data_IF_335882504987
#
_entry.id   IF_335882504987
#
_cell.length_a   1.000
_cell.length_b   1.000
_cell.length_c   1.000
_cell.angle_alpha   90.00
_cell.angle_beta   90.00
_cell.angle_gamma   90.00
#
_symmetry.space_group_name_H-M   'P 1'
#
loop_
_entity.id
_entity.type
_entity.pdbx_description
1 polymer ?
#
# COMPACT_ATOMS: atom_id res chain seq x y z
N UNK A 1 7.43 -23.00 2.38
CA UNK A 1 6.93 -21.97 1.98
C UNK A 1 8.40 -21.32 0.93
N UNK A 2 8.66 -21.42 0.51
CA UNK A 2 10.16 -20.78 -0.39
C UNK A 2 9.76 -19.25 0.18
N UNK A 3 10.48 -18.41 0.29
CA UNK A 3 10.16 -16.96 0.20
C UNK A 3 11.75 -17.01 -1.12
N UNK A 4 11.53 -16.63 -1.91
CA UNK A 4 11.92 -15.87 -3.18
C UNK A 4 12.51 -14.47 -3.05
N UNK A 5 13.67 -14.70 -2.33
CA UNK A 5 14.81 -13.65 -2.63
C UNK A 5 15.23 -13.43 -4.15
N UNK A 6 14.97 -12.03 -4.45
CA UNK A 6 15.33 -11.70 -6.21
C UNK A 6 17.04 -11.62 -5.82
N UNK A 7 17.88 -12.65 -6.09
CA UNK A 7 19.12 -12.56 -6.59
C UNK A 7 19.44 -12.35 -7.62
N UNK A 8 20.73 -12.22 -7.60
CA UNK A 8 21.08 -11.68 -8.77
C UNK A 8 21.09 -11.93 -10.57
N UNK A 9 20.78 -13.46 -10.42
CA UNK A 9 20.45 -14.61 -11.34
C UNK A 9 19.13 -14.39 -11.58
N UNK A 10 18.39 -14.08 -11.03
CA UNK A 10 16.54 -14.03 -11.63
C UNK A 10 16.62 -12.05 -11.93
N UNK A 11 17.28 -11.58 -10.80
CA UNK A 11 17.80 -9.68 -12.02
C UNK A 11 18.70 -10.23 -13.35
N UNK A 12 18.87 -10.83 -13.96
CA UNK A 12 19.82 -10.99 -15.27
C UNK A 12 18.68 -11.62 -15.97
N UNK A 13 17.78 -12.49 -15.38
CA UNK A 13 16.12 -12.89 -17.03
C UNK A 13 15.45 -11.60 -16.78
N UNK A 14 15.38 -11.10 -15.90
CA UNK A 14 14.52 -9.83 -16.00
C UNK A 14 15.58 -8.48 -16.68
N UNK A 15 16.71 -8.76 -16.74
CA UNK A 15 17.56 -7.85 -18.06
C UNK A 15 16.76 -8.09 -19.96
N UNK A 16 16.69 -9.27 -19.82
CA UNK A 16 15.32 -9.11 -21.30
C UNK A 16 14.17 -8.26 -21.23
N UNK A 17 13.80 -8.18 -20.41
CA UNK A 17 12.57 -6.63 -20.29
C UNK A 17 13.48 -5.45 -20.54
N UNK A 18 13.72 -5.25 -21.89
CA UNK A 18 14.57 -4.18 -22.40
C UNK A 18 14.44 -2.93 -21.31
N UNK A 19 15.50 -2.81 -20.73
CA UNK A 19 15.46 -1.26 -20.22
C UNK A 19 15.46 -0.05 -21.37
N UNK A 20 14.33 -0.13 -21.70
CA UNK A 20 14.47 1.24 -22.41
C UNK A 20 13.23 1.97 -21.75
N UNK A 21 13.85 1.90 -20.08
CA UNK A 21 13.24 2.93 -19.29
C UNK A 21 14.17 4.08 -19.39
N UNK A 22 13.98 5.41 -20.71
CA UNK A 22 14.59 6.54 -20.38
C UNK A 22 14.64 6.60 -19.11
N UNK A 23 15.71 7.88 -19.15
CA UNK A 23 16.11 8.42 -17.52
C UNK A 23 14.85 9.20 -16.97
N UNK A 24 14.34 10.11 -18.38
CA UNK A 24 12.70 10.68 -17.87
C UNK A 24 11.86 10.09 -17.57
N UNK A 25 11.93 8.55 -17.48
CA UNK A 25 10.73 7.72 -16.67
C UNK A 25 11.10 7.28 -15.00
N UNK A 26 11.99 7.17 -14.67
CA UNK A 26 12.40 7.45 -13.55
C UNK A 26 12.12 8.34 -12.36
N UNK A 27 11.83 9.26 -13.03
CA UNK A 27 11.03 10.54 -12.46
C UNK A 27 9.11 10.09 -12.28
N UNK A 28 9.00 9.86 -12.70
CA UNK A 28 7.19 9.28 -13.00
C UNK A 28 7.06 8.25 -11.99
N UNK A 29 7.92 7.50 -12.12
CA UNK A 29 7.43 6.02 -11.14
C UNK A 29 6.35 6.18 -9.89
N UNK A 30 7.17 7.04 -8.81
CA UNK A 30 6.36 7.37 -7.42
C UNK A 30 7.09 8.46 -6.68
N UNK A 31 6.73 9.69 -6.76
CA UNK A 31 7.40 10.94 -5.38
C UNK A 31 6.77 10.22 -4.15
N UNK A 32 7.77 9.79 -3.45
CA UNK A 32 7.38 9.57 -2.18
C UNK A 32 6.98 10.99 -1.29
N UNK A 33 5.73 10.31 -0.55
CA UNK A 33 4.71 11.29 0.04
C UNK A 33 5.64 11.45 1.60
N UNK A 34 5.23 12.97 2.49
CA UNK A 34 5.86 12.84 3.79
C UNK A 34 7.08 12.41 3.87
N UNK A 35 7.52 12.55 3.45
CA UNK A 35 9.34 11.50 3.54
C UNK A 35 9.61 12.10 4.89
N UNK A 36 9.82 13.41 4.49
CA UNK A 36 10.82 14.20 6.18
C UNK A 36 10.22 13.86 7.45
N UNK A 37 8.90 13.97 7.41
CA UNK A 37 7.73 13.13 8.96
C UNK A 37 7.52 11.89 8.70
N UNK A 38 7.80 11.01 7.96
CA UNK A 38 7.91 9.75 8.10
C UNK A 38 9.77 9.51 8.32
N UNK A 39 10.59 10.18 7.97
CA UNK A 39 11.90 9.74 8.85
C UNK A 39 12.43 10.17 10.02
N UNK A 40 11.33 11.21 10.51
CA UNK A 40 11.22 11.90 11.86
C UNK A 40 10.53 10.84 12.87
N UNK A 41 9.26 10.85 12.35
CA UNK A 41 8.63 9.61 13.05
C UNK A 41 9.08 8.59 13.27
N UNK A 42 9.88 8.12 12.44
CA UNK A 42 10.49 6.29 12.40
C UNK A 42 11.97 6.16 13.10
N UNK A 43 12.16 7.63 13.07
CA UNK A 43 13.80 7.99 13.54
C UNK A 43 15.09 6.51 12.96
N UNK A 44 15.49 6.60 12.36
CA UNK A 44 15.87 5.17 11.84
C UNK A 44 17.27 5.46 12.32
N UNK A 45 18.04 4.73 12.78
CA UNK A 45 19.40 4.89 13.55
C UNK A 45 20.13 3.56 12.93
N UNK A 46 19.60 2.72 14.10
CA UNK A 46 20.26 1.01 14.37
C UNK A 46 19.51 0.23 14.88
N UNK A 47 19.47 -0.99 14.27
CA UNK A 47 18.62 -2.12 13.84
C UNK A 47 17.53 -2.84 12.99
N UNK A 48 16.93 -3.32 12.54
CA UNK A 48 16.21 -3.76 11.82
C UNK A 48 14.70 -3.07 11.17
N UNK A 49 14.85 -2.47 10.08
CA UNK A 49 13.57 -1.45 9.42
C UNK A 49 12.67 -2.56 8.49
N UNK A 50 11.73 -1.94 8.95
CA UNK A 50 10.97 -2.63 7.26
C UNK A 50 9.79 -1.68 6.70
N UNK A 51 9.90 -1.46 5.48
CA UNK A 51 9.09 -0.91 4.25
C UNK A 51 8.18 -2.14 3.80
N UNK A 52 7.03 -2.03 4.46
CA UNK A 52 5.88 -3.03 4.26
C UNK A 52 5.43 -2.92 2.82
N UNK A 53 5.33 -1.72 2.52
CA UNK A 53 4.71 -1.43 1.14
C UNK A 53 6.33 -0.11 0.29
N UNK A 54 6.97 -1.09 -0.21
CA UNK A 54 8.03 -0.36 -0.78
C UNK A 54 8.48 0.14 -1.51
N UNK A 55 7.36 -0.26 -2.66
CA UNK A 55 6.57 0.45 -3.96
C UNK A 55 8.29 1.09 -4.78
N UNK A 56 7.78 1.99 -5.25
CA UNK A 56 9.06 2.67 -5.93
C UNK A 56 10.43 3.14 -5.26
N UNK A 57 10.81 2.40 -3.65
CA UNK A 57 12.12 2.39 -3.24
C UNK A 57 11.87 3.98 -2.19
N UNK A 58 11.33 4.82 -2.39
CA UNK A 58 11.87 6.69 -2.17
C UNK A 58 11.50 6.67 -0.61
N UNK A 59 10.71 5.73 0.07
CA UNK A 59 10.97 5.68 1.47
C UNK A 59 12.08 4.53 1.90
N UNK A 60 12.49 3.87 1.32
CA UNK A 60 13.40 3.26 1.88
C UNK A 60 14.91 3.71 0.97
N UNK A 61 14.97 4.55 0.30
CA UNK A 61 15.89 5.09 0.31
C UNK A 61 16.50 6.15 1.15
N UNK A 62 15.45 6.94 1.82
CA UNK A 62 15.06 7.81 2.76
C UNK A 62 15.76 7.31 4.03
N UNK A 63 15.08 6.25 4.40
CA UNK A 63 15.52 4.84 5.52
C UNK A 63 16.99 5.04 5.38
N UNK A 64 17.61 4.07 4.55
CA UNK A 64 18.85 4.05 3.83
C UNK A 64 19.96 5.11 4.63
N UNK A 65 19.50 6.27 3.92
CA UNK A 65 20.59 7.13 3.71
C UNK A 65 21.06 7.81 5.56
N UNK A 66 19.98 7.34 6.14
CA UNK A 66 20.35 7.81 7.62
C UNK A 66 20.17 6.57 8.87
N UNK A 67 20.34 5.61 8.43
CA UNK A 67 20.64 4.33 8.78
C UNK A 67 22.07 3.82 9.16
N UNK A 68 22.59 4.39 10.45
CA UNK A 68 23.86 3.87 10.62
C UNK A 68 24.69 2.67 10.20
N UNK A 69 23.40 1.70 11.21
CA UNK A 69 23.81 0.06 11.37
C UNK A 69 22.91 -0.48 11.53
N UNK A 70 22.39 -1.17 10.55
CA UNK A 70 21.16 -2.40 10.44
C UNK A 70 20.89 -2.72 9.26
N UNK A 71 19.69 -2.53 8.95
CA UNK A 71 19.02 -4.03 7.40
C UNK A 71 17.72 -3.38 7.42
N UNK A 72 17.67 -2.56 6.07
CA UNK A 72 16.21 -2.51 5.41
C UNK A 72 15.95 -3.59 5.11
N UNK A 73 14.46 -4.28 5.35
CA UNK A 73 13.42 -5.00 4.47
C UNK A 73 12.80 -4.33 3.97
N UNK A 74 12.46 -4.63 2.64
CA UNK A 74 11.41 -3.97 1.65
C UNK A 74 10.55 -4.92 1.39
N UNK A 75 8.96 -5.27 1.52
CA UNK A 75 7.94 -5.83 1.08
C UNK A 75 7.25 -5.09 -0.21
N UNK A 76 6.82 -6.30 -1.37
CA UNK A 76 5.81 -5.39 -2.01
C UNK A 76 4.90 -6.65 -3.13
N UNK A 77 4.08 -6.50 -3.35
CA UNK A 77 3.12 -7.42 -4.08
C UNK A 77 3.76 -7.34 -5.64
N UNK A 78 4.00 -6.21 -5.73
CA UNK A 78 4.37 -5.79 -7.03
C UNK A 78 5.79 -6.22 -7.70
N UNK A 79 6.02 -7.09 -8.39
CA UNK A 79 7.71 -7.10 -9.06
C UNK A 79 8.08 -5.98 -9.93
N UNK A 80 6.78 -5.27 -10.66
CA UNK A 80 7.74 -3.92 -11.34
C UNK A 80 8.50 -3.21 -10.34
N UNK A 81 7.32 -3.15 -9.00
CA UNK A 81 7.74 -1.76 -8.20
C UNK A 81 9.43 -2.36 -7.79
N UNK A 82 9.31 -3.65 -7.27
CA UNK A 82 10.55 -4.35 -6.72
C UNK A 82 11.95 -4.31 -7.37
N UNK A 83 11.48 -4.58 -8.47
CA UNK A 83 12.26 -4.05 -9.65
C UNK A 83 12.87 -3.05 -10.02
N UNK A 84 12.20 -2.10 -9.55
CA UNK A 84 12.22 -0.60 -9.71
C UNK A 84 13.27 0.20 -8.25
N UNK A 85 12.52 -0.79 -7.14
CA UNK A 85 13.60 -0.52 -6.00
C UNK A 85 14.98 -1.00 -5.76
N UNK A 86 14.68 -2.05 -6.73
CA UNK A 86 16.38 -2.69 -6.85
C UNK A 86 17.18 -1.46 -7.51
N UNK A 87 16.81 -1.26 -8.19
CA UNK A 87 17.80 -0.21 -9.44
C UNK A 87 17.52 0.90 -8.93
N UNK A 88 16.88 1.58 -8.20
CA UNK A 88 16.85 2.48 -6.61
C UNK A 88 17.85 2.91 -6.07
N UNK A 89 18.20 1.81 -4.96
CA UNK A 89 18.82 1.06 -4.11
C UNK A 89 19.96 0.81 -4.30
N UNK A 90 20.30 0.24 -5.26
CA UNK A 90 21.76 -0.59 -5.60
C UNK A 90 23.29 0.24 -5.36
N UNK A 91 22.99 1.42 -4.78
CA UNK A 91 24.27 2.16 -4.35
C UNK A 91 24.41 1.47 -2.75
N UNK A 92 23.19 1.28 -1.58
CA UNK A 92 23.35 0.27 -0.75
C UNK A 92 23.31 -0.91 -0.75
N UNK A 93 24.01 -1.37 0.54
CA UNK A 93 24.32 -2.74 0.47
C UNK A 93 23.62 -3.73 1.72
N UNK A 94 22.77 -2.89 2.56
CA UNK A 94 22.54 -3.03 3.63
C UNK A 94 21.08 -3.22 3.58
N UNK A 95 19.97 -3.99 2.48
CA UNK A 95 18.59 -3.87 2.51
C UNK A 95 18.48 -5.24 1.76
N UNK A 96 17.37 -5.85 1.58
CA UNK A 96 16.73 -6.99 0.99
C UNK A 96 15.27 -6.75 0.37
N UNK A 97 15.01 -7.13 -0.69
CA UNK A 97 13.67 -7.13 -1.36
C UNK A 97 13.12 -8.20 -1.62
N UNK A 98 11.59 -8.40 -0.78
CA UNK A 98 10.82 -9.17 -0.67
C UNK A 98 9.40 -9.36 -1.87
N UNK A 99 8.90 -10.29 -2.45
CA UNK A 99 7.75 -10.28 -3.21
C UNK A 99 6.85 -10.98 -2.46
N UNK A 100 6.01 -10.08 -1.49
CA UNK A 100 5.49 -11.26 -0.59
C UNK A 100 4.42 -9.80 0.02
N UNK A 101 3.04 -10.20 0.76
CA UNK A 101 2.45 -9.47 1.18
C UNK A 101 2.75 -9.12 2.60
N UNK A 102 2.51 -7.69 3.32
CA UNK A 102 3.01 -7.67 4.69
C UNK A 102 3.08 -8.26 5.38
N UNK A 103 1.73 -8.82 5.30
CA UNK A 103 1.05 -10.29 6.24
C UNK A 103 2.30 -11.61 6.83
N UNK A 104 2.95 -11.82 5.72
CA UNK A 104 4.11 -12.53 6.09
C UNK A 104 5.40 -12.03 6.64
N UNK A 105 5.84 -10.83 6.94
CA UNK A 105 6.97 -10.25 7.64
C UNK A 105 7.42 -11.03 8.79
N UNK A 106 6.34 -11.71 9.66
CA UNK A 106 7.13 -12.31 10.79
C UNK A 106 8.30 -13.46 10.50
N UNK A 107 7.98 -14.54 9.30
CA UNK A 107 8.47 -15.76 9.17
C UNK A 107 10.02 -14.96 8.70
N UNK A 108 9.52 -13.93 7.30
CA UNK A 108 11.21 -13.47 6.93
C UNK A 108 11.86 -12.88 7.78
N UNK A 109 11.62 -11.95 9.15
CA UNK A 109 11.73 -11.60 10.04
C UNK A 109 12.94 -12.06 10.79
N UNK A 110 12.32 -13.43 11.19
CA UNK A 110 12.78 -14.55 11.67
C UNK A 110 13.62 -15.60 11.37
N UNK A 111 13.75 -15.59 9.93
CA UNK A 111 14.75 -15.80 8.75
C UNK A 111 16.03 -15.03 9.27
N UNK A 112 15.77 -13.96 8.68
CA UNK A 112 16.95 -12.43 8.56
C UNK A 112 17.91 -12.89 10.03
N UNK A 113 16.68 -13.01 11.24
CA UNK A 113 17.48 -12.96 12.29
C UNK A 113 18.56 -14.21 12.73
N UNK A 114 18.58 -15.33 11.56
CA UNK A 114 19.52 -16.37 11.80
C UNK A 114 20.89 -16.05 11.12
N UNK A 115 20.76 -15.07 10.28
CA UNK A 115 22.22 -14.49 9.87
C UNK A 115 22.97 -13.96 11.14
N UNK A 116 24.14 -14.47 11.09
CA UNK A 116 25.46 -13.63 11.68
C UNK A 116 25.05 -12.09 12.11
N UNK A 117 25.22 -11.19 11.17
CA UNK A 117 25.06 -10.00 11.39
C UNK A 117 24.20 -9.53 11.57
N UNK A 118 22.48 -10.29 11.79
CA UNK A 118 21.46 -9.85 12.17
C UNK A 118 20.57 -10.38 13.06
N UNK A 119 21.43 -11.20 14.35
CA UNK A 119 21.18 -11.92 14.98
C UNK A 119 20.74 -11.42 16.04
N UNK A 120 21.70 -10.41 16.76
CA UNK A 120 21.53 -9.22 17.68
C UNK A 120 20.91 -8.06 17.46
N UNK A 121 20.50 -7.70 16.70
CA UNK A 121 19.60 -6.47 15.74
C UNK A 121 18.23 -6.55 16.07
N UNK A 122 17.57 -5.50 16.73
CA UNK A 122 16.37 -5.53 17.10
C UNK A 122 15.50 -5.16 15.95
N UNK A 123 14.18 -4.95 15.94
CA UNK A 123 13.47 -4.50 14.62
C UNK A 123 12.60 -3.27 15.65
N UNK A 124 13.32 -2.22 15.03
CA UNK A 124 13.65 -0.77 15.71
C UNK A 124 12.81 0.04 14.36
N UNK A 125 11.77 -0.08 13.49
CA UNK A 125 10.64 0.53 12.49
C UNK A 125 10.10 -0.54 11.67
N UNK A 126 8.71 -0.45 11.59
CA UNK A 126 8.15 -0.51 10.53
C UNK A 126 7.08 0.45 9.76
N UNK A 127 6.92 0.83 8.89
CA UNK A 127 6.98 1.50 7.61
C UNK A 127 5.33 0.66 7.05
N UNK A 128 4.50 1.14 6.98
CA UNK A 128 3.03 0.88 5.94
C UNK A 128 3.01 2.24 4.85
N UNK A 129 3.36 2.15 3.91
CA UNK A 129 2.80 3.50 3.17
C UNK A 129 1.74 2.62 2.06
N UNK A 130 0.57 3.35 2.44
CA UNK A 130 -0.89 2.20 2.17
C UNK A 130 -1.26 2.86 0.85
N UNK A 131 -1.63 2.25 0.14
CA UNK A 131 -2.69 2.48 -1.51
C UNK A 131 -1.59 2.09 -2.40
N UNK A 132 -2.18 2.85 -3.47
CA UNK A 132 -1.74 2.45 -5.19
C UNK A 132 -0.74 3.74 -5.39
N UNK A 133 0.30 3.24 -6.17
CA UNK A 133 1.19 3.65 -6.73
C UNK A 133 0.96 5.07 -7.86
N UNK A 134 1.32 5.71 -8.43
CA UNK A 134 1.27 6.88 -9.74
C UNK A 134 1.53 5.98 -10.57
N UNK A 135 2.38 5.17 -10.64
CA UNK A 135 2.70 3.90 -11.90
C UNK A 135 1.23 3.22 -12.00
N UNK A 136 0.86 2.66 -10.87
CA UNK A 136 0.12 1.33 -11.10
C UNK A 136 -1.34 2.30 -11.75
N UNK A 137 -1.95 3.44 -11.26
CA UNK A 137 -3.22 4.35 -11.89
C UNK A 137 -2.79 4.84 -13.02
N UNK A 138 -1.68 4.91 -13.38
CA UNK A 138 -0.78 5.73 -15.01
C UNK A 138 -0.67 4.38 -16.02
N UNK A 139 -1.04 3.13 -15.35
CA UNK A 139 -0.67 1.49 -16.13
C UNK A 139 -2.42 1.51 -16.76
N UNK A 140 -2.94 1.78 -17.99
CA UNK A 140 -3.92 1.35 -18.19
C UNK A 140 -4.39 -0.22 -18.04
N UNK A 141 -3.27 -0.82 -18.15
CA UNK A 141 -4.02 -2.57 -18.45
C UNK A 141 -3.61 -3.03 -16.94
N UNK A 142 -3.94 -1.97 -15.69
CA UNK A 142 -3.63 -2.41 -14.37
C UNK A 142 -5.44 -2.41 -13.69
N UNK A 143 -5.89 -1.77 -15.02
CA UNK A 143 -7.05 -1.29 -13.94
C UNK A 143 -7.77 -0.67 -13.18
N UNK A 144 -6.49 0.58 -12.39
CA UNK A 144 -6.60 1.00 -11.36
C UNK A 144 -7.17 2.59 -11.27
N UNK A 145 -7.26 3.16 -12.64
CA UNK A 145 -7.73 4.21 -13.36
C UNK A 145 -9.32 4.26 -13.63
N UNK A 146 -9.76 5.18 -13.95
CA UNK A 146 -11.50 5.31 -13.79
C UNK A 146 -11.27 6.29 -14.93
N UNK A 147 -9.96 6.83 -15.31
CA UNK A 147 -9.98 7.76 -16.20
C UNK A 147 -9.39 7.45 -17.40
N UNK A 148 -8.82 5.87 -17.56
CA UNK A 148 -8.06 5.43 -18.48
C UNK A 148 -8.75 4.19 -18.63
N UNK A 149 -8.72 3.75 -20.27
CA UNK A 149 -9.37 2.69 -20.30
C UNK A 149 -8.24 1.10 -20.21
N UNK A 150 -8.93 0.29 -19.84
CA UNK A 150 -8.10 -0.91 -19.75
C UNK A 150 -8.80 -1.88 -18.72
N UNK A 151 -8.19 -2.99 -18.64
CA UNK A 151 -9.50 -4.27 -18.07
C UNK A 151 -9.78 -3.81 -16.49
N UNK A 152 -10.78 -4.81 -16.15
CA UNK A 152 -10.88 -4.37 -14.79
C UNK A 152 -10.10 -5.56 -13.81
N UNK A 153 -9.24 -5.34 -14.07
CA UNK A 153 -8.27 -6.56 -13.16
C UNK A 153 -7.85 -5.28 -11.65
N UNK A 154 -7.39 -4.59 -11.55
CA UNK A 154 -7.30 -4.21 -10.24
C UNK A 154 -6.25 -4.64 -8.74
N UNK A 155 -5.55 -5.77 -9.48
CA UNK A 155 -4.57 -6.53 -8.65
C UNK A 155 -3.17 -5.77 -8.37
N UNK A 156 -2.74 -5.69 -7.20
CA UNK A 156 -1.17 -5.40 -6.95
C UNK A 156 -0.37 -6.29 -7.74
N UNK A 157 -0.31 -7.06 -7.60
CA UNK A 157 0.32 -8.59 -7.65
C UNK A 157 -0.31 -9.86 -8.36
N UNK A 158 0.70 -10.36 -8.89
CA UNK A 158 0.53 -12.12 -9.80
C UNK A 158 0.06 -13.15 -8.70
N UNK A 159 0.30 -12.82 -7.50
CA UNK A 159 -0.28 -13.79 -6.39
C UNK A 159 -1.67 -13.40 -5.79
N UNK A 160 -2.12 -12.24 -6.41
CA UNK A 160 -3.50 -12.37 -6.38
C UNK A 160 -4.78 -12.98 -7.34
N UNK A 161 -4.98 -13.61 -6.94
CA UNK A 161 -6.13 -14.90 -8.25
C UNK A 161 -6.92 -14.36 -8.46
N UNK A 162 -7.71 -13.43 -8.25
CA UNK A 162 -9.22 -12.50 -8.52
C UNK A 162 -8.84 -11.56 -8.98
N UNK A 163 -9.49 -11.24 -10.06
CA UNK A 163 -9.84 -9.87 -10.64
C UNK A 163 -10.71 -8.79 -10.01
N UNK A 164 -10.65 -7.96 -10.44
CA UNK A 164 -12.03 -7.27 -10.01
C UNK A 164 -13.24 -7.43 -10.27
N UNK A 165 -12.92 -7.52 -12.06
CA UNK A 165 -14.22 -8.23 -12.44
C UNK A 165 -14.63 -9.44 -12.42
N UNK A 166 -13.76 -10.57 -11.40
CA UNK A 166 -14.18 -11.66 -11.51
C UNK A 166 -15.21 -11.63 -9.98
N UNK A 167 -14.70 -10.31 -8.79
CA UNK A 167 -15.46 -10.30 -7.49
C UNK A 167 -16.83 -9.74 -8.62
N UNK A 168 -17.04 -8.81 -9.22
CA UNK A 168 -17.94 -8.54 -9.97
C UNK A 168 -19.28 -9.35 -10.53
N UNK A 169 -18.70 -10.33 -11.40
CA UNK A 169 -19.48 -11.47 -11.74
C UNK A 169 -19.90 -12.81 -10.96
N UNK A 170 -19.08 -12.68 -10.02
CA UNK A 170 -19.43 -14.19 -9.29
C UNK A 170 -20.34 -13.52 -7.99
N UNK A 171 -20.25 -12.12 -7.39
CA UNK A 171 -21.01 -11.55 -6.26
C UNK A 171 -22.10 -11.76 -6.50
N UNK A 172 -23.31 -11.80 -5.78
CA UNK A 172 -24.45 -11.41 -5.43
C UNK A 172 -24.91 -9.74 -5.09
N UNK A 173 -26.08 -9.43 -5.71
CA UNK A 173 -26.55 -7.82 -5.56
C UNK A 173 -25.64 -7.31 -4.33
N UNK A 174 -26.10 -8.49 -3.15
CA UNK A 174 -26.27 -7.74 -1.68
C UNK A 174 -24.73 -7.74 -1.32
N UNK A 175 -23.17 -8.73 -1.77
CA UNK A 175 -22.59 -8.46 -1.74
C UNK A 175 -21.88 -7.39 -2.28
N UNK A 176 -22.54 -7.08 -3.67
CA UNK A 176 -21.61 -5.73 -4.21
C UNK A 176 -22.60 -4.68 -3.40
N UNK A 177 -23.37 -4.51 -3.11
CA UNK A 177 -23.94 -3.63 -2.30
C UNK A 177 -23.07 -3.32 -0.47
N UNK A 178 -22.42 -4.48 -0.34
CA UNK A 178 -21.80 -4.43 1.02
C UNK A 178 -20.19 -3.89 0.68
N UNK A 179 -19.97 -4.76 -0.81
CA UNK A 179 -18.46 -3.86 -1.17
C UNK A 179 -18.59 -2.51 -1.21
N UNK A 180 -19.58 -1.75 -1.84
CA UNK A 180 -19.09 -0.22 -2.16
C UNK A 180 -20.15 0.01 -1.00
N UNK A 181 -20.65 -0.11 -0.26
CA UNK A 181 -20.81 0.32 1.44
C UNK A 181 -20.09 0.60 1.88
N UNK A 182 -19.15 -0.46 2.33
CA UNK A 182 -18.37 -0.62 3.31
C UNK A 182 -16.65 0.05 3.42
N UNK A 183 -16.75 -0.25 1.66
CA UNK A 183 -15.10 0.05 0.91
C UNK A 183 -15.24 1.26 0.24
N UNK A 184 -16.39 1.65 -0.07
CA UNK A 184 -16.55 2.73 -1.04
C UNK A 184 -16.78 3.87 -0.10
N UNK A 185 -17.41 3.57 1.22
CA UNK A 185 -18.61 4.84 1.82
C UNK A 185 -19.51 5.09 0.87
N UNK A 186 -19.69 4.41 -0.30
CA UNK A 186 -20.84 4.96 -1.42
C UNK A 186 -22.07 5.24 -0.95
N UNK A 187 -22.66 6.47 -1.09
CA UNK A 187 -24.13 6.77 -0.49
C UNK A 187 -24.97 6.19 -2.13
N UNK A 188 -24.83 5.86 -3.05
CA UNK A 188 -25.69 5.78 -3.87
C UNK A 188 -25.12 4.07 -4.14
N UNK A 189 -24.77 3.47 -2.92
CA UNK A 189 -24.73 1.78 -3.36
C UNK A 189 -25.77 1.13 -4.02
N UNK A 190 -26.80 1.25 -3.33
CA UNK A 190 -27.95 0.08 -3.77
C UNK A 190 -28.25 0.54 -5.45
N UNK A 191 -27.95 1.92 -5.85
CA UNK A 191 -28.48 2.04 -7.33
C UNK A 191 -26.97 1.70 -8.07
N UNK A 192 -25.85 1.90 -7.73
CA UNK A 192 -25.07 1.52 -8.24
C UNK A 192 -24.77 0.25 -8.86
N UNK A 193 -24.89 -0.41 -7.33
CA UNK A 193 -24.41 -1.97 -7.26
C UNK A 193 -25.79 -2.75 -8.40
N UNK A 194 -26.86 -2.05 -8.15
CA UNK A 194 -27.82 -3.25 -9.11
C UNK A 194 -27.75 -3.24 -10.41
N UNK A 195 -27.02 -1.69 -10.79
CA UNK A 195 -26.85 -1.96 -12.08
C UNK A 195 -25.26 -2.57 -12.84
N UNK A 196 -24.32 -2.36 -11.84
CA UNK A 196 -23.01 -3.26 -11.82
C UNK A 196 -23.77 -4.81 -12.14
N UNK A 197 -24.48 -5.40 -11.05
CA UNK A 197 -24.78 -6.76 -11.06
C UNK A 197 -25.76 -6.62 -12.19
N UNK A 198 -26.64 -6.33 -12.88
CA UNK A 198 -27.64 -6.25 -14.05
C UNK A 198 -26.60 -6.38 -15.10
N UNK A 199 -25.72 -5.64 -14.84
CA UNK A 199 -24.56 -5.64 -16.37
C UNK A 199 -23.43 -6.37 -16.53
N UNK A 200 -23.20 -7.28 -15.34
CA UNK A 200 -21.96 -7.72 -14.99
C UNK A 200 -21.22 -8.68 -15.74
N UNK A 201 -21.92 -9.35 -16.69
CA UNK A 201 -21.17 -10.23 -17.67
C UNK A 201 -21.07 -9.42 -19.06
N UNK A 202 -21.69 -7.80 -19.30
CA UNK A 202 -21.28 -7.15 -19.97
C UNK A 202 -20.11 -6.37 -20.22
N UNK A 203 -19.97 -6.20 -18.38
CA UNK A 203 -18.39 -5.38 -18.19
C UNK A 203 -16.94 -5.84 -18.35
N UNK A 204 -16.34 -5.52 -18.95
CA UNK A 204 -15.32 -5.94 -19.26
C UNK A 204 -14.18 -5.03 -19.21
N UNK A 205 -14.42 -3.84 -18.92
CA UNK A 205 -12.84 -2.56 -18.83
C UNK A 205 -13.56 -1.54 -18.14
N UNK A 206 -12.77 -0.65 -17.92
CA UNK A 206 -12.70 0.60 -16.61
C UNK A 206 -13.57 1.72 -17.38
N UNK A 207 -13.90 1.58 -18.77
CA UNK A 207 -14.75 2.50 -19.28
C UNK A 207 -16.51 2.38 -19.21
N UNK A 208 -16.61 0.57 -19.62
CA UNK A 208 -17.22 0.58 -19.27
C UNK A 208 -18.40 0.38 -18.07
N UNK A 209 -17.08 0.46 -16.70
CA UNK A 209 -17.56 0.40 -15.50
C UNK A 209 -17.96 2.02 -15.15
N UNK A 210 -17.17 3.03 -15.67
CA UNK A 210 -17.25 4.69 -15.58
C UNK A 210 -18.67 5.18 -16.51
N UNK A 211 -19.17 4.62 -17.34
CA UNK A 211 -20.32 4.61 -17.95
C UNK A 211 -21.94 4.37 -17.35
N UNK A 212 -21.78 3.08 -16.91
CA UNK A 212 -22.90 2.34 -16.13
C UNK A 212 -22.86 3.25 -14.57
N UNK A 213 -21.38 3.81 -13.88
CA UNK A 213 -21.58 4.30 -12.84
C UNK A 213 -22.62 5.47 -13.01
N UNK A 214 -21.66 6.85 -14.07
CA UNK A 214 -22.30 7.83 -14.69
C UNK A 214 -24.19 7.57 -14.85
N UNK A 215 -24.62 6.74 -15.83
CA UNK A 215 -25.78 6.35 -15.83
C UNK A 215 -26.79 5.67 -15.02
N UNK A 216 -25.84 5.12 -13.66
CA UNK A 216 -26.90 5.35 -12.72
C UNK A 216 -26.75 6.78 -11.46
N UNK A 217 -26.27 7.43 -12.29
CA UNK A 217 -26.13 8.65 -11.59
C UNK A 217 -26.83 10.16 -12.35
N UNK A 218 -27.32 9.72 -13.46
CA UNK A 218 -28.11 10.75 -14.58
C UNK A 218 -28.23 11.62 -13.91
N UNK A 219 -29.00 11.77 -12.97
CA UNK A 219 -29.68 13.42 -12.59
C UNK A 219 -28.32 13.92 -11.43
N UNK A 220 -27.14 13.51 -10.88
CA UNK A 220 -26.62 14.07 -10.36
C UNK A 220 -25.68 14.95 -10.74
N UNK A 221 -25.04 16.10 -10.16
CA UNK A 221 -24.04 17.18 -10.98
C UNK A 221 -22.82 16.10 -11.00
N UNK A 222 -21.85 17.00 -11.67
CA UNK A 222 -20.61 16.42 -11.97
C UNK A 222 -19.98 15.86 -11.14
N UNK A 223 -19.18 16.60 -9.98
CA UNK A 223 -19.03 16.63 -8.86
C UNK A 223 -19.14 15.25 -7.63
N UNK A 224 -20.35 14.89 -7.73
CA UNK A 224 -21.41 13.59 -7.26
C UNK A 224 -20.97 12.11 -7.94
N UNK A 225 -21.08 12.59 -9.40
CA UNK A 225 -20.18 11.38 -10.11
C UNK A 225 -18.97 11.29 -9.98
N UNK A 226 -18.32 12.10 -10.61
CA UNK A 226 -16.68 11.87 -10.24
C UNK A 226 -16.51 11.50 -8.64
N UNK A 227 -17.05 11.68 -7.23
CA UNK A 227 -16.91 11.21 -6.09
C UNK A 227 -17.56 9.57 -6.37
N UNK A 228 -18.47 9.36 -6.78
CA UNK A 228 -19.38 8.29 -6.80
C UNK A 228 -18.26 7.44 -7.92
N UNK A 229 -17.25 7.73 -8.90
CA UNK A 229 -16.27 7.02 -9.28
C UNK A 229 -15.33 7.35 -8.65
N UNK A 230 -14.64 7.32 -8.09
CA UNK A 230 -13.43 7.37 -7.24
C UNK A 230 -13.92 6.09 -5.74
N UNK A 231 -15.29 6.34 -4.90
CA UNK A 231 -15.46 5.44 -4.14
C UNK A 231 -15.64 4.13 -4.77
N UNK A 232 -16.21 3.75 -5.99
CA UNK A 232 -16.82 2.68 -6.38
C UNK A 232 -15.04 1.95 -6.51
N UNK A 233 -14.52 2.43 -7.51
CA UNK A 233 -13.23 1.96 -8.15
C UNK A 233 -12.13 1.59 -6.23
N UNK A 234 -11.99 2.72 -5.51
CA UNK A 234 -11.70 2.05 -4.54
C UNK A 234 -12.51 1.50 -3.55
N UNK A 235 -13.90 0.86 -3.26
CA UNK A 235 -14.18 -0.36 -3.41
C UNK A 235 -13.49 -1.45 -4.08
N UNK A 236 -13.79 -1.13 -5.14
CA UNK A 236 -13.38 -3.05 -5.82
C UNK A 236 -12.00 -3.12 -5.72
N UNK A 237 -10.91 -2.28 -5.81
CA UNK A 237 -9.92 -2.28 -5.22
C UNK A 237 -9.45 -2.68 -4.12
N UNK A 238 -10.12 -2.66 -3.00
CA UNK A 238 -9.91 -2.77 -1.78
C UNK A 238 -10.39 -4.11 -1.20
N UNK A 239 -11.79 -4.87 -2.12
CA UNK A 239 -12.27 -5.90 -2.30
C UNK A 239 -11.17 -6.95 -2.93
N UNK A 240 -10.69 -6.47 -4.21
CA UNK A 240 -10.02 -7.41 -4.91
C UNK A 240 -8.49 -8.06 -4.04
N UNK A 241 -8.22 -6.44 -3.48
CA UNK A 241 -6.78 -7.25 -2.75
C UNK A 241 -6.87 -7.43 -1.22
N UNK A 242 -7.89 -7.43 -0.99
CA UNK A 242 -8.39 -7.59 0.66
C UNK A 242 -7.53 -6.68 1.60
N UNK A 243 -7.47 -5.06 1.20
CA UNK A 243 -6.34 -4.77 1.81
C UNK A 243 -6.82 -3.90 3.15
N UNK A 244 -7.71 -4.13 3.58
CA UNK A 244 -8.39 -3.84 4.89
C UNK A 244 -7.73 -5.09 6.00
N UNK A 245 -8.34 -6.51 5.20
CA UNK A 245 -7.91 -7.44 6.19
C UNK A 245 -6.31 -7.45 6.52
N UNK A 246 -5.57 -6.99 5.32
CA UNK A 246 -4.17 -7.33 5.44
C UNK A 246 -3.89 -6.59 6.03
N UNK A 247 -4.26 -5.28 6.48
CA UNK A 247 -3.51 -3.95 7.08
C UNK A 247 -4.30 -4.69 8.65
N UNK A 248 -5.01 -5.06 9.07
CA UNK A 248 -5.35 -5.10 10.43
C UNK A 248 -4.33 -6.40 10.76
N UNK A 249 -4.49 -7.76 9.84
CA UNK A 249 -3.40 -8.23 10.23
C UNK A 249 -1.78 -8.09 10.51
N UNK A 250 -1.48 -7.61 9.27
CA UNK A 250 -0.21 -6.58 9.49
C UNK A 250 0.29 -6.16 10.67
N UNK A 251 -0.75 -4.96 11.28
CA UNK A 251 -0.34 -4.53 12.27
C UNK A 251 -0.41 -5.28 13.40
N UNK A 252 -1.27 -6.13 13.71
CA UNK A 252 -0.86 -7.24 14.59
C UNK A 252 0.16 -7.80 14.65
N UNK A 253 1.01 -8.34 13.87
CA UNK A 253 1.90 -8.94 13.22
C UNK A 253 3.42 -7.58 13.64
N UNK A 254 3.10 -6.44 13.04
CA UNK A 254 3.59 -5.33 13.59
C UNK A 254 4.01 -5.45 15.23
N UNK A 255 3.06 -5.13 15.89
CA UNK A 255 2.72 -5.16 17.41
C UNK A 255 3.74 -6.59 18.25
N UNK A 256 3.70 -7.61 17.78
CA UNK A 256 4.27 -8.56 18.11
C UNK A 256 5.86 -8.59 17.86
N UNK A 257 6.67 -8.06 16.27
CA UNK A 257 7.73 -8.53 16.23
C UNK A 257 8.48 -7.04 16.50
N UNK A 258 8.01 -5.64 16.40
CA UNK A 258 8.58 -4.55 17.10
C UNK A 258 9.23 -4.37 18.30
N UNK A 259 10.67 -4.02 18.19
CA UNK A 259 11.46 -4.44 19.87
C UNK A 259 11.10 -3.15 20.64
N UNK A 260 11.04 -3.11 21.89
CA UNK A 260 11.28 -1.48 22.57
C UNK A 260 12.48 -0.81 22.33
N UNK A 261 11.12 0.22 22.35
CA UNK A 261 11.69 1.07 21.65
C UNK A 261 11.53 1.66 19.78
N UNK A 262 11.06 0.69 19.03
CA UNK A 262 10.64 0.69 18.20
C UNK A 262 9.48 1.42 17.73
N UNK A 263 9.14 2.04 16.23
CA UNK A 263 8.29 2.62 16.18
C UNK A 263 7.21 2.04 14.89
N UNK A 264 6.23 2.16 14.78
CA UNK A 264 5.51 1.77 13.80
C UNK A 264 4.78 3.01 13.47
N UNK A 265 4.70 3.17 11.96
CA UNK A 265 4.22 4.39 11.33
C UNK A 265 3.44 3.99 9.95
N UNK A 266 2.52 4.77 10.17
CA UNK A 266 1.56 4.00 8.74
C UNK A 266 0.98 5.31 7.84
N UNK A 267 1.12 5.77 7.16
CA UNK A 267 0.87 6.29 6.31
C UNK A 267 -0.53 6.01 5.34
N UNK A 268 -1.71 6.70 5.53
CA UNK A 268 -2.97 6.47 5.34
C UNK A 268 -3.26 7.49 3.93
N UNK A 269 -4.44 7.04 3.06
CA UNK A 269 -4.73 7.98 2.02
C UNK A 269 -6.35 7.55 2.63
N UNK A 270 -6.96 6.82 2.95
CA UNK A 270 -8.49 6.97 2.85
C UNK A 270 -8.72 6.76 4.80
N UNK A 271 -10.13 7.33 4.80
CA UNK A 271 -10.78 6.76 6.00
C UNK A 271 -10.59 5.43 6.41
N UNK A 272 -10.97 4.50 5.98
CA UNK A 272 -11.01 3.11 6.37
C UNK A 272 -9.65 2.60 7.10
N UNK A 273 -8.66 2.93 5.91
CA UNK A 273 -7.03 2.58 6.64
C UNK A 273 -6.61 3.53 7.81
N UNK A 274 -6.74 4.83 7.81
CA UNK A 274 -6.78 5.92 9.07
C UNK A 274 -7.14 5.36 10.07
N UNK A 275 -8.46 4.90 10.38
CA UNK A 275 -9.61 4.25 11.24
C UNK A 275 -8.98 2.83 12.42
N UNK A 276 -8.36 2.04 11.11
CA UNK A 276 -7.90 0.76 11.25
C UNK A 276 -6.40 0.99 12.45
N UNK A 277 -5.33 1.85 12.02
CA UNK A 277 -4.41 2.19 12.20
C UNK A 277 -4.59 3.02 13.77
N UNK A 278 -5.68 3.85 13.92
CA UNK A 278 -5.76 4.75 14.61
C UNK A 278 -6.48 3.54 15.83
N UNK A 279 -7.18 2.96 15.75
CA UNK A 279 -7.97 1.47 16.76
C UNK A 279 -7.10 1.08 17.20
N UNK A 280 -6.14 0.03 16.63
CA UNK A 280 -5.02 -0.87 16.98
C UNK A 280 -4.00 0.16 17.44
N UNK A 281 -3.73 1.13 17.15
CA UNK A 281 -2.99 1.64 18.04
C UNK A 281 -3.35 2.18 19.14
N UNK A 282 -4.88 2.84 19.66
CA UNK A 282 -5.17 2.63 20.52
C UNK A 282 -5.78 1.74 21.72
N UNK A 283 -6.07 1.00 20.79
CA UNK A 283 -5.88 -0.86 21.71
C UNK A 283 -4.56 -0.81 22.23
N UNK A 284 -3.57 -1.15 21.73
CA UNK A 284 -2.32 -1.41 21.94
C UNK A 284 -1.72 -0.44 23.28
N UNK A 285 -2.16 1.08 23.12
CA UNK A 285 -1.76 1.68 23.88
C UNK A 285 -2.43 2.01 25.16
N UNK A 286 -3.94 1.42 25.37
CA UNK A 286 -4.91 0.87 26.33
C UNK A 286 -3.94 -0.48 27.17
N UNK A 287 -3.59 -1.14 26.17
CA UNK A 287 -2.56 -2.40 27.28
C UNK A 287 -1.60 -1.89 27.60
N UNK A 288 -0.67 -0.80 27.56
CA UNK A 288 0.48 -0.67 27.61
C UNK A 288 1.81 -1.03 27.24
N UNK A 289 1.17 -1.23 25.62
CA UNK A 289 2.01 -1.95 24.65
C UNK A 289 2.70 -0.87 24.24
N UNK A 290 1.97 0.22 23.98
CA UNK A 290 2.46 1.39 22.76
C UNK A 290 2.70 2.65 23.66
N UNK A 291 3.22 3.55 23.36
CA UNK A 291 3.05 5.28 23.51
C UNK A 291 2.42 5.51 21.83
N UNK A 292 1.51 6.58 21.75
CA UNK A 292 0.98 6.89 20.85
C UNK A 292 1.70 8.30 20.58
N UNK A 293 2.64 8.40 19.59
CA UNK A 293 3.35 9.68 18.73
C UNK A 293 2.22 10.98 18.10
N UNK A 294 1.17 10.51 17.71
CA UNK A 294 0.36 11.50 17.41
C UNK A 294 -1.00 11.07 17.24
N UNK A 295 -1.62 12.12 18.29
CA UNK A 295 -2.89 11.64 18.57
C UNK A 295 -3.79 12.43 17.65
N UNK A 296 -3.49 13.38 16.61
CA UNK A 296 -3.88 13.12 15.38
C UNK A 296 -3.32 12.80 14.58
N UNK A 297 -3.47 12.85 13.14
CA UNK A 297 -2.48 12.08 12.37
C UNK A 297 -2.45 13.34 11.64
N UNK A 298 -0.79 13.55 11.14
CA UNK A 298 -0.04 14.11 10.89
C UNK A 298 -0.58 14.48 9.02
N UNK A 299 -0.54 15.87 8.57
CA UNK A 299 -0.80 15.75 7.37
C UNK A 299 0.07 16.63 6.69
N UNK A 300 0.12 16.36 5.41
CA UNK A 300 1.33 17.03 4.56
C UNK A 300 1.18 18.69 4.59
N UNK A 301 2.01 19.39 3.69
CA UNK A 301 2.20 20.32 4.37
C UNK A 301 1.09 21.06 2.80
N UNK A 302 1.04 22.30 2.45
CA UNK A 302 0.21 23.22 1.46
C UNK A 302 1.16 22.88 0.21
N UNK A 303 2.54 23.25 0.55
CA UNK A 303 3.71 23.02 -0.73
C UNK A 303 3.96 21.66 -1.33
N UNK A 304 3.96 20.67 0.03
CA UNK A 304 4.09 19.34 -0.44
C UNK A 304 2.55 19.02 -1.66
N UNK A 305 1.38 19.05 -1.15
CA UNK A 305 0.27 18.87 -2.06
C UNK A 305 -0.19 19.32 -2.96
N UNK A 306 0.53 21.09 -3.38
CA UNK A 306 0.63 21.43 -3.98
C UNK A 306 1.74 21.02 -5.43
N UNK A 307 2.97 20.78 -5.08
CA UNK A 307 3.83 19.70 -5.93
C UNK A 307 3.60 18.34 -6.05
N UNK A 308 2.93 17.58 -5.35
CA UNK A 308 2.42 15.85 -5.32
C UNK A 308 0.79 15.97 -5.07
N UNK A 309 0.00 16.01 -5.68
CA UNK A 309 -1.17 15.83 -5.63
C UNK A 309 -1.63 14.63 -5.53
N UNK A 310 -0.61 13.74 -5.24
CA UNK A 310 -1.31 12.50 -4.24
C UNK A 310 -1.26 12.03 -2.85
N UNK A 311 -0.65 13.54 -1.88
CA UNK A 311 0.02 13.11 -0.76
C UNK A 311 -1.68 14.09 -0.61
N UNK A 312 -2.36 15.26 -0.69
CA UNK A 312 -3.68 15.36 -0.43
C UNK A 312 -4.32 14.73 0.57
N UNK A 313 -4.24 13.37 0.33
CA UNK A 313 -5.40 12.51 1.31
C UNK A 313 -4.75 12.00 2.35
N UNK A 314 -3.20 12.74 2.31
CA UNK A 314 -2.37 11.50 2.93
C UNK A 314 -2.67 11.57 4.71
N UNK A 315 -2.61 11.12 5.22
CA UNK A 315 -2.66 10.95 6.87
C UNK A 315 -1.83 9.94 7.55
N UNK A 316 -0.61 10.46 8.32
CA UNK A 316 0.32 9.86 9.42
C UNK A 316 0.35 9.86 10.49
N UNK A 317 -0.01 8.50 11.05
CA UNK A 317 0.20 7.64 12.16
C UNK A 317 1.44 7.21 12.61
N UNK A 318 2.19 7.52 13.78
CA UNK A 318 2.90 6.67 14.57
C UNK A 318 2.87 6.50 15.76
N UNK A 319 3.18 5.17 16.56
CA UNK A 319 3.31 4.57 17.58
C UNK A 319 4.74 4.22 18.18
N UNK A 320 5.21 4.26 19.44
CA UNK A 320 6.79 3.40 19.72
C UNK A 320 6.01 2.81 21.20
N UNK A 321 6.72 1.34 20.41
CA UNK A 321 6.82 -0.06 21.48
C UNK A 321 7.38 0.85 22.97
N UNK A 322 6.55 0.77 24.10
CA UNK A 322 7.25 0.54 25.24
C UNK A 322 7.56 -0.66 25.97
N UNK A 323 8.48 -0.55 26.97
CA UNK A 323 8.90 -1.64 27.88
C UNK A 323 7.81 -2.13 28.17
N UNK A 324 6.93 -3.18 27.90
CA UNK A 324 6.00 -4.05 29.69
C UNK A 324 6.45 -4.01 30.64
N UNK A 325 5.41 -3.46 31.24
CA UNK A 325 5.38 -3.73 32.60
C UNK A 325 5.28 -4.90 33.87
#
# INVERSE_FOLDING_TARGET
VGFELLTDTNIMENRKIKLTLNQKKFEIFHRPVMVQEVIQLLAPKNGIFLDSTVGGGGHAEAILTVLENGLLLGMDLDQEALAYSQLRLNQYQNFRLFNCNFTEMEPIVREIQKEPYCKNLKIMGILFDLGVSLHQIQTPERGFSYDLEGPLDMRFGGSITRKAQDIIRRSSLPEIEKILRNFGEERFFKRIARNIWENRNRLTNTRDMNALIESSLRRMPRPVKRKSLQRTFQALRIATNCELSNLRKGLEIALRIIGEGGRIVVLSYHSLEDRIAKQTFREAAKQGELKILTKKPTRPSDEETQQNPAARSARLRAAIKIAGK
#
